data_IF_827844432127
#
_entry.id   IF_827844432127
#
_cell.length_a   1.000
_cell.length_b   1.000
_cell.length_c   1.000
_cell.angle_alpha   90.00
_cell.angle_beta   90.00
_cell.angle_gamma   90.00
#
_symmetry.space_group_name_H-M   'P 1'
#
loop_
_entity.id
_entity.type
_entity.pdbx_description
1 polymer ?
#
# COMPACT_ATOMS: atom_id res chain seq x y z
N UNK A 1 4.99 -18.84 -3.37
CA UNK A 1 4.76 -17.65 -4.10
C UNK A 1 2.98 -17.19 -3.28
N UNK A 2 3.88 -15.87 -2.95
CA UNK A 2 2.42 -15.66 -2.24
C UNK A 2 1.71 -14.96 -3.66
N UNK A 3 0.36 -14.49 -4.02
CA UNK A 3 -0.28 -14.68 -4.65
C UNK A 3 -0.83 -12.85 -5.25
N UNK A 4 -0.80 -12.06 -5.61
CA UNK A 4 -1.67 -10.72 -5.79
C UNK A 4 -2.83 -10.64 -4.83
N UNK A 5 -3.80 -11.54 -4.88
CA UNK A 5 -4.88 -11.53 -4.08
C UNK A 5 -4.30 -11.55 -2.59
N UNK A 6 -3.19 -12.53 -2.13
CA UNK A 6 -2.61 -12.34 -0.58
C UNK A 6 -2.31 -10.88 -0.31
N UNK A 7 -1.38 -10.54 -1.11
CA UNK A 7 -1.00 -9.02 -0.63
C UNK A 7 -2.01 -8.00 -0.50
N UNK A 8 -3.05 -8.01 -1.82
CA UNK A 8 -4.57 -7.29 -1.54
C UNK A 8 -4.75 -7.47 -0.27
N UNK A 9 -4.94 -9.07 0.21
CA UNK A 9 -5.69 -9.04 1.89
C UNK A 9 -5.00 -8.54 2.61
N UNK A 10 -4.01 -9.03 2.36
CA UNK A 10 -2.54 -8.37 3.70
C UNK A 10 -3.32 -6.55 4.21
N UNK A 11 -2.77 -6.30 2.94
CA UNK A 11 -3.23 -4.57 2.67
C UNK A 11 -4.58 -4.19 3.23
N UNK A 12 -5.35 -4.49 3.16
CA UNK A 12 -6.59 -4.36 3.33
C UNK A 12 -7.05 -4.34 4.78
N UNK A 13 -6.41 -5.99 5.42
CA UNK A 13 -6.42 -6.35 6.87
C UNK A 13 -5.60 -4.45 7.69
N UNK A 14 -4.48 -4.13 7.19
CA UNK A 14 -3.92 -2.87 7.84
C UNK A 14 -5.10 -2.03 7.98
N UNK A 15 -5.60 -1.27 6.68
CA UNK A 15 -6.09 -0.52 7.10
C UNK A 15 -7.73 -0.84 7.54
N UNK A 16 -8.01 -2.00 7.91
CA UNK A 16 -9.25 -2.31 8.31
C UNK A 16 -8.61 -1.70 9.67
N UNK A 17 -7.25 -2.47 10.71
CA UNK A 17 -6.61 -2.40 11.90
C UNK A 17 -6.35 -0.90 11.92
N UNK A 18 -6.79 0.14 10.95
CA UNK A 18 -6.49 1.51 11.33
C UNK A 18 -7.59 2.25 11.26
N UNK A 19 -9.26 1.67 10.74
CA UNK A 19 -10.03 2.13 11.34
C UNK A 19 -11.04 2.72 9.95
N UNK A 20 -10.30 2.29 8.83
CA UNK A 20 -11.41 2.25 7.55
C UNK A 20 -12.79 1.19 7.77
N UNK A 21 -13.55 1.59 7.10
CA UNK A 21 -14.51 0.77 6.52
C UNK A 21 -14.21 -0.61 5.77
N UNK A 22 -14.90 -1.16 5.60
CA UNK A 22 -14.28 -2.72 5.09
C UNK A 22 -14.15 -2.31 3.68
N UNK A 23 -15.15 -1.67 2.76
CA UNK A 23 -15.59 -0.79 1.69
C UNK A 23 -14.15 0.65 1.25
N UNK A 24 -13.79 1.07 2.04
CA UNK A 24 -12.82 2.03 2.02
C UNK A 24 -11.64 0.60 1.93
N UNK A 25 -11.65 -0.02 2.99
CA UNK A 25 -10.31 -0.52 3.33
C UNK A 25 -9.55 -1.77 1.98
N UNK A 26 -11.01 -2.18 1.22
CA UNK A 26 -10.65 -2.61 -0.10
C UNK A 26 -10.22 -1.65 -1.16
N UNK A 27 -10.92 -0.39 -1.40
CA UNK A 27 -10.40 0.52 -2.43
C UNK A 27 -9.24 0.76 -1.83
N UNK A 28 -8.63 1.27 -1.08
CA UNK A 28 -7.28 1.66 -0.56
C UNK A 28 -6.54 0.74 -0.66
N UNK A 29 -6.52 -0.49 -0.16
CA UNK A 29 -5.58 -1.06 -0.81
C UNK A 29 -5.14 -1.79 -2.33
N UNK A 30 -6.42 -1.90 -2.93
CA UNK A 30 -6.28 -1.84 -4.17
C UNK A 30 -5.89 -0.82 -5.08
N UNK A 31 -5.50 0.35 -4.52
CA UNK A 31 -5.02 1.62 -4.63
C UNK A 31 -3.24 1.90 -4.53
N UNK A 32 -3.08 1.36 -3.09
CA UNK A 32 -1.94 0.94 -3.07
C UNK A 32 -1.20 0.65 -3.76
N UNK A 33 -2.07 -0.97 -3.68
CA UNK A 33 -1.10 -1.98 -4.79
C UNK A 33 -0.46 -1.68 -5.74
N UNK A 34 -1.63 -0.91 -6.53
CA UNK A 34 -1.31 -0.53 -8.17
C UNK A 34 -0.20 0.51 -8.30
N UNK A 35 -0.47 1.54 -6.90
CA UNK A 35 0.70 2.55 -7.20
C UNK A 35 2.37 1.69 -6.78
N UNK A 36 2.12 0.95 -5.97
CA UNK A 36 3.30 0.54 -5.22
C UNK A 36 3.86 -0.45 -6.81
N UNK A 37 3.09 -1.21 -7.62
CA UNK A 37 3.30 -2.37 -8.78
C UNK A 37 3.61 -0.69 -9.62
N UNK A 38 3.09 0.49 -10.26
CA UNK A 38 4.16 1.47 -10.99
C UNK A 38 4.94 1.70 -10.60
N UNK A 39 5.54 2.03 -9.40
CA UNK A 39 6.97 2.54 -8.62
C UNK A 39 7.91 1.44 -8.91
N UNK A 40 7.14 0.24 -8.02
CA UNK A 40 7.95 -1.42 -8.65
C UNK A 40 8.80 -0.97 -10.17
N UNK A 41 7.93 -0.84 -11.07
CA UNK A 41 8.70 -0.89 -12.02
C UNK A 41 9.35 0.27 -12.62
N UNK A 42 9.15 1.10 -12.44
CA UNK A 42 9.60 2.20 -13.00
C UNK A 42 11.24 2.72 -12.20
N UNK A 43 11.36 1.97 -11.19
CA UNK A 43 12.85 2.25 -10.34
C UNK A 43 13.55 0.64 -10.19
N UNK A 44 12.93 -0.47 -10.95
CA UNK A 44 12.98 -1.65 -10.48
C UNK A 44 13.40 -2.29 -9.21
N UNK A 45 12.60 -1.64 -8.64
CA UNK A 45 12.55 -2.60 -6.86
C UNK A 45 11.34 -2.95 -6.20
N UNK A 46 11.17 -3.95 -6.16
CA UNK A 46 10.45 -4.98 -4.96
C UNK A 46 9.23 -3.87 -4.85
N UNK A 47 7.56 -4.92 -4.83
CA UNK A 47 6.46 -4.51 -4.45
C UNK A 47 6.50 -3.68 -3.04
N UNK A 48 7.51 -4.63 -2.32
CA UNK A 48 7.53 -4.07 -0.58
C UNK A 48 8.37 -3.10 -0.62
N UNK A 49 9.52 -3.05 -1.25
CA UNK A 49 9.99 -1.83 -1.01
C UNK A 49 9.43 -0.62 -1.75
N UNK A 50 8.65 -0.74 -2.42
CA UNK A 50 7.57 -0.02 -3.17
C UNK A 50 6.54 0.68 -2.14
N UNK A 51 5.94 -0.26 -1.70
CA UNK A 51 5.02 0.14 -0.22
C UNK A 51 5.86 0.76 0.59
N UNK A 52 6.96 0.52 1.32
CA UNK A 52 7.60 1.86 2.22
C UNK A 52 7.90 2.86 1.82
N UNK A 53 8.55 3.11 0.28
CA UNK A 53 8.33 4.62 -0.35
C UNK A 53 7.29 4.99 -0.25
N UNK A 54 6.07 4.92 -0.55
CA UNK A 54 5.13 5.41 -0.22
C UNK A 54 4.50 5.36 1.36
N UNK A 55 4.66 4.49 2.20
CA UNK A 55 4.37 4.89 3.36
C UNK A 55 5.12 5.72 4.21
N UNK A 56 6.48 6.24 3.89
CA UNK A 56 7.38 6.77 4.46
C UNK A 56 7.02 8.66 3.88
N UNK A 57 6.52 8.56 2.99
CA UNK A 57 6.13 9.94 2.04
C UNK A 57 4.95 10.10 2.86
N UNK A 58 4.19 9.60 3.28
CA UNK A 58 2.71 9.92 4.15
C UNK A 58 3.10 10.30 5.16
N UNK A 59 3.96 9.60 6.18
CA UNK A 59 4.60 10.09 7.41
C UNK A 59 5.24 11.33 7.27
N UNK A 60 6.00 11.92 6.45
CA UNK A 60 7.05 12.82 5.43
C UNK A 60 6.15 14.09 5.97
N UNK A 61 5.07 13.84 5.39
CA UNK A 61 3.88 14.73 4.49
C UNK A 61 3.15 15.08 6.26
N UNK A 62 2.63 14.44 6.87
CA UNK A 62 2.53 14.32 8.13
C UNK A 62 3.23 15.31 9.00
N UNK A 63 4.20 14.99 9.29
CA UNK A 63 5.56 15.28 9.89
C UNK A 63 5.64 16.90 9.62
N UNK A 64 5.92 17.75 8.15
CA UNK A 64 6.65 18.54 8.46
C UNK A 64 4.89 19.74 7.87
N UNK A 65 4.02 19.15 8.55
CA UNK A 65 2.60 20.19 8.82
C UNK A 65 2.54 20.63 10.54
#
# INVERSE_FOLDING_TARGET
METEQDQLNIIKSLFLKMGASEEQAKMMASQLFKRAGQIASDRGVSIVEAVEILLKQVVEAQQGR
#
